data_IF_010373714980
#
_entry.id   IF_010373714980
#
_cell.length_a   1.000
_cell.length_b   1.000
_cell.length_c   1.000
_cell.angle_alpha   90.00
_cell.angle_beta   90.00
_cell.angle_gamma   90.00
#
_symmetry.space_group_name_H-M   'P 1'
#
loop_
_entity.id
_entity.type
_entity.pdbx_description
1 polymer ?
#
# COMPACT_ATOMS: atom_id res chain seq x y z
N UNK A 1 -42.75 26.15 -30.09
CA UNK A 1 -41.12 25.96 -30.90
C UNK A 1 -40.63 24.79 -31.32
N UNK A 2 -41.03 23.88 -32.37
CA UNK A 2 -40.85 22.55 -32.47
C UNK A 2 -40.74 22.69 -33.74
N UNK A 3 -39.92 22.46 -35.01
CA UNK A 3 -39.83 21.37 -36.00
C UNK A 3 -38.40 21.85 -35.97
N UNK A 4 -37.35 20.72 -36.25
CA UNK A 4 -35.91 20.79 -36.59
C UNK A 4 -35.09 19.54 -36.63
N UNK A 5 -36.15 18.81 -36.90
CA UNK A 5 -35.50 17.33 -37.20
C UNK A 5 -36.07 16.50 -38.36
N UNK A 6 -36.64 17.18 -39.31
CA UNK A 6 -36.92 16.49 -40.85
C UNK A 6 -36.04 16.38 -41.70
N UNK A 7 -34.48 16.13 -41.50
CA UNK A 7 -33.45 15.76 -42.47
C UNK A 7 -32.64 15.10 -42.21
N UNK A 8 -32.48 14.22 -41.11
CA UNK A 8 -31.55 13.02 -41.09
C UNK A 8 -31.54 12.32 -41.90
N UNK A 9 -30.92 11.47 -42.49
CA UNK A 9 -30.59 9.93 -43.47
C UNK A 9 -30.63 9.04 -42.29
N UNK A 10 -31.10 8.10 -42.70
CA UNK A 10 -30.81 6.86 -41.33
C UNK A 10 -29.49 6.95 -40.87
N UNK A 11 -28.49 7.00 -42.26
CA UNK A 11 -27.15 6.52 -41.99
C UNK A 11 -26.59 7.85 -40.58
N UNK A 12 -27.02 9.22 -41.10
CA UNK A 12 -26.64 10.34 -40.25
C UNK A 12 -26.93 10.21 -38.68
N UNK A 13 -28.18 9.76 -39.11
CA UNK A 13 -28.43 9.17 -37.03
C UNK A 13 -27.71 8.27 -36.49
N UNK A 14 -27.25 7.10 -36.91
CA UNK A 14 -26.48 6.19 -36.70
C UNK A 14 -25.14 6.92 -36.59
N UNK A 15 -24.78 7.30 -37.17
CA UNK A 15 -23.20 8.07 -36.81
C UNK A 15 -23.54 9.40 -35.90
N UNK A 16 -24.27 9.73 -35.65
CA UNK A 16 -24.68 10.73 -34.45
C UNK A 16 -24.66 10.34 -33.32
N UNK A 17 -25.46 8.79 -33.17
CA UNK A 17 -25.24 8.51 -31.77
C UNK A 17 -23.99 7.49 -31.47
N UNK A 18 -23.20 6.90 -32.31
CA UNK A 18 -22.09 6.12 -32.51
C UNK A 18 -20.96 6.99 -32.10
N UNK A 19 -20.94 8.39 -32.48
CA UNK A 19 -20.09 9.22 -32.01
C UNK A 19 -20.10 10.22 -30.85
N UNK A 20 -21.15 9.76 -30.47
CA UNK A 20 -21.82 10.61 -29.25
C UNK A 20 -22.06 9.30 -28.07
N UNK A 21 -21.89 8.09 -28.64
CA UNK A 21 -21.77 7.08 -27.64
C UNK A 21 -19.92 6.67 -27.45
N UNK A 22 -19.29 7.32 -28.12
CA UNK A 22 -17.89 7.30 -27.98
C UNK A 22 -17.09 7.51 -27.02
N UNK A 23 -17.55 6.67 -25.65
CA UNK A 23 -16.99 6.93 -24.33
C UNK A 23 -15.35 7.65 -24.81
N UNK A 24 -14.79 8.33 -24.59
CA UNK A 24 -13.36 8.69 -24.59
C UNK A 24 -12.57 7.38 -23.88
N UNK A 25 -11.95 6.57 -24.84
CA UNK A 25 -11.46 5.36 -24.27
C UNK A 25 -10.38 5.74 -23.31
N UNK A 26 -10.36 6.23 -21.93
CA UNK A 26 -9.22 6.23 -21.34
C UNK A 26 -8.16 5.45 -21.46
N UNK A 27 -7.48 5.41 -22.35
CA UNK A 27 -6.36 3.93 -22.79
C UNK A 27 -5.62 4.45 -21.85
N UNK A 28 -5.85 3.64 -20.16
CA UNK A 28 -4.85 3.46 -19.11
C UNK A 28 -3.77 2.35 -19.54
N UNK A 29 -2.44 3.51 -19.56
CA UNK A 29 -0.90 2.73 -19.95
C UNK A 29 -1.02 1.63 -18.91
N UNK A 30 -0.43 0.12 -19.87
CA UNK A 30 0.04 -0.99 -18.65
C UNK A 30 0.84 -0.51 -17.66
N UNK A 31 1.69 0.44 -17.83
CA UNK A 31 2.65 0.47 -16.51
C UNK A 31 2.15 1.58 -15.38
N UNK A 32 0.63 2.37 -16.00
CA UNK A 32 -0.45 3.14 -14.12
C UNK A 32 -0.38 2.02 -13.90
N UNK A 33 -1.57 0.35 -14.57
CA UNK A 33 -1.94 -0.30 -13.76
C UNK A 33 -0.99 -0.61 -12.94
N UNK A 34 0.11 -1.13 -13.32
CA UNK A 34 1.58 -1.99 -12.74
C UNK A 34 1.71 -1.08 -11.56
N UNK A 35 1.65 0.49 -11.61
CA UNK A 35 2.24 1.14 -10.47
C UNK A 35 1.02 1.21 -9.63
N UNK A 36 -0.18 1.23 -9.99
CA UNK A 36 -1.58 0.84 -8.76
C UNK A 36 -1.17 -0.64 -7.97
N UNK A 37 -1.33 -1.56 -8.86
CA UNK A 37 -0.41 -2.85 -7.93
C UNK A 37 0.40 -2.78 -7.46
N UNK A 38 1.40 -2.34 -7.60
CA UNK A 38 2.90 -1.74 -7.15
C UNK A 38 2.74 -1.32 -5.70
N UNK A 39 2.12 -0.39 -5.87
CA UNK A 39 1.80 1.09 -4.96
C UNK A 39 0.91 0.52 -3.45
N UNK A 40 -0.47 -0.50 -3.75
CA UNK A 40 -1.06 -1.09 -2.92
C UNK A 40 -0.30 -2.36 -2.04
N UNK A 41 0.39 -3.35 -3.07
CA UNK A 41 0.88 -4.32 -2.31
C UNK A 41 1.99 -4.13 -1.35
N UNK A 42 2.68 -2.30 -1.63
CA UNK A 42 3.59 -1.75 -0.79
C UNK A 42 3.10 -1.53 0.13
N UNK A 43 1.65 -0.73 0.23
CA UNK A 43 0.89 -0.35 1.79
C UNK A 43 0.19 -1.43 2.62
N UNK A 44 0.25 -2.64 1.94
CA UNK A 44 -0.64 -3.61 2.34
C UNK A 44 1.06 -4.08 3.21
N UNK A 45 1.56 -4.42 2.78
CA UNK A 45 3.08 -4.66 3.30
C UNK A 45 3.30 -3.89 4.53
N UNK A 46 3.54 -2.65 3.99
CA UNK A 46 3.71 -1.62 5.39
C UNK A 46 2.89 -1.65 6.63
N UNK A 47 1.33 -1.89 6.35
CA UNK A 47 0.59 -2.06 7.25
C UNK A 47 0.42 -3.24 8.00
N UNK A 48 1.46 -4.11 7.69
CA UNK A 48 1.08 -5.28 8.25
C UNK A 48 2.34 -5.72 9.33
N UNK A 49 3.81 -4.97 8.53
CA UNK A 49 5.20 -4.31 9.08
C UNK A 49 4.07 -3.86 10.68
N UNK A 50 3.49 -2.78 10.37
CA UNK A 50 3.11 -2.00 11.49
C UNK A 50 2.19 -2.50 12.79
N UNK A 51 1.14 -3.52 12.36
CA UNK A 51 0.53 -5.06 12.94
C UNK A 51 1.57 -5.58 13.84
N UNK A 52 2.49 -5.86 13.54
CA UNK A 52 3.80 -6.67 13.75
C UNK A 52 4.04 -5.88 15.25
N UNK A 53 4.80 -4.84 14.64
CA UNK A 53 5.49 -4.40 15.59
C UNK A 53 5.04 -3.50 16.94
N UNK A 54 3.77 -3.11 16.41
CA UNK A 54 2.35 -3.01 17.27
C UNK A 54 1.76 -4.04 18.41
N UNK A 55 1.96 -5.22 17.77
CA UNK A 55 1.61 -6.58 18.33
C UNK A 55 2.78 -6.88 19.30
N UNK A 56 4.20 -6.80 18.97
CA UNK A 56 5.68 -6.59 19.78
C UNK A 56 5.59 -5.92 20.72
N UNK A 57 5.17 -4.48 20.69
CA UNK A 57 4.81 -3.29 22.00
C UNK A 57 3.81 -3.49 22.75
N UNK A 58 2.64 -4.67 22.71
CA UNK A 58 2.23 -4.52 23.73
C UNK A 58 2.38 -5.63 24.42
N UNK A 59 4.01 -6.73 24.16
CA UNK A 59 4.11 -7.74 24.76
C UNK A 59 4.81 -7.19 26.02
N UNK A 60 4.44 -7.67 27.65
CA UNK A 60 5.27 -6.81 28.12
C UNK A 60 6.72 -6.91 28.18
N UNK A 61 7.56 -7.98 28.20
CA UNK A 61 8.77 -8.51 27.56
C UNK A 61 9.27 -7.31 26.78
N UNK A 62 8.82 -6.23 26.08
CA UNK A 62 9.34 -5.29 24.87
C UNK A 62 9.62 -4.03 25.97
N UNK A 63 9.00 -4.06 27.46
CA UNK A 63 9.41 -2.77 28.17
C UNK A 63 10.69 -2.90 28.95
N UNK A 64 10.62 -4.35 29.20
CA UNK A 64 11.79 -4.86 29.80
C UNK A 64 13.22 -5.66 29.56
N UNK A 65 13.08 -5.89 28.06
CA UNK A 65 14.00 -6.35 27.36
C UNK A 65 14.82 -5.27 26.59
N UNK A 66 15.96 -5.37 27.30
CA UNK A 66 17.15 -4.33 26.66
C UNK A 66 17.52 -4.51 25.14
N UNK A 67 17.34 -3.25 24.39
CA UNK A 67 17.78 -3.63 23.32
C UNK A 67 18.84 -3.96 22.61
N UNK A 68 19.07 -5.22 21.95
CA UNK A 68 20.87 -5.32 21.25
C UNK A 68 21.54 -4.47 20.98
N UNK A 69 20.82 -3.15 20.27
CA UNK A 69 21.90 -2.12 19.08
C UNK A 69 21.89 -1.09 19.66
N UNK A 70 21.33 -0.65 20.78
CA UNK A 70 21.28 0.10 21.51
C UNK A 70 21.27 0.21 23.58
N UNK A 71 21.57 1.64 23.61
CA UNK A 71 21.88 1.55 25.70
C UNK A 71 19.94 1.61 25.53
N UNK A 72 18.75 1.69 24.89
CA UNK A 72 17.29 1.78 25.12
C UNK A 72 16.87 0.17 25.28
N UNK A 73 15.11 0.14 25.36
CA UNK A 73 14.83 -1.37 25.27
C UNK A 73 14.01 -1.21 24.48
N UNK A 74 13.77 -2.87 23.96
CA UNK A 74 13.12 -3.38 22.59
C UNK A 74 11.88 -2.41 22.67
N UNK A 75 11.40 -1.75 23.58
CA UNK A 75 10.07 -0.98 22.95
C UNK A 75 10.90 0.08 22.60
N UNK A 76 12.00 0.85 22.57
CA UNK A 76 12.39 1.85 22.73
C UNK A 76 12.74 1.77 20.74
N UNK A 77 13.25 0.67 20.33
CA UNK A 77 14.01 0.15 19.09
C UNK A 77 12.53 0.45 17.80
N UNK A 78 11.66 -0.97 18.35
CA UNK A 78 10.32 -0.81 18.18
C UNK A 78 9.43 0.37 17.77
N UNK A 79 10.13 1.63 19.16
CA UNK A 79 9.49 3.07 18.74
C UNK A 79 9.94 3.57 17.47
N UNK A 80 11.11 3.29 17.33
CA UNK A 80 12.06 4.19 15.90
C UNK A 80 11.21 3.68 14.45
N UNK A 81 11.10 2.30 15.09
CA UNK A 81 10.86 1.58 13.99
C UNK A 81 9.64 2.01 12.86
N UNK A 82 8.52 2.74 13.89
CA UNK A 82 6.75 2.92 13.50
C UNK A 82 7.57 3.97 12.72
N UNK A 83 7.93 4.88 13.25
CA UNK A 83 8.48 6.38 12.34
C UNK A 83 9.34 5.86 11.45
N UNK A 84 10.28 4.91 11.26
CA UNK A 84 10.84 4.62 9.96
C UNK A 84 9.65 4.22 9.17
N UNK A 85 8.71 2.85 9.19
CA UNK A 85 7.59 2.67 8.40
C UNK A 85 7.11 4.07 7.65
N UNK A 86 6.38 5.07 8.31
CA UNK A 86 5.99 6.09 8.12
C UNK A 86 6.78 6.89 7.17
N UNK A 87 7.79 6.86 7.23
CA UNK A 87 8.68 7.48 6.12
C UNK A 87 8.34 7.11 4.56
N UNK A 88 8.72 7.97 3.53
CA UNK A 88 8.91 7.43 2.43
C UNK A 88 10.40 6.87 1.70
N UNK A 89 10.90 6.65 2.86
CA UNK A 89 12.48 5.70 2.51
C UNK A 89 12.18 4.20 3.34
N UNK A 90 11.33 4.03 3.89
CA UNK A 90 11.13 2.80 4.60
C UNK A 90 11.37 1.65 3.36
N UNK A 91 12.15 1.13 3.20
CA UNK A 91 12.52 -0.62 2.57
C UNK A 91 11.70 -1.63 3.46
N UNK A 92 10.56 -1.81 2.77
CA UNK A 92 10.14 -3.04 3.70
C UNK A 92 11.29 -4.56 3.93
N UNK A 93 11.88 -4.53 2.99
CA UNK A 93 13.26 -5.48 2.89
C UNK A 93 14.07 -5.23 4.38
N UNK A 94 13.80 -4.12 5.26
CA UNK A 94 14.51 -4.17 6.23
C UNK A 94 13.72 -4.70 7.72
N UNK A 95 12.42 -4.84 7.14
CA UNK A 95 11.66 -5.83 8.14
C UNK A 95 12.03 -7.18 7.96
N UNK A 96 12.33 -7.69 7.11
CA UNK A 96 12.33 -9.27 7.09
C UNK A 96 13.32 -9.49 8.27
N UNK A 97 14.19 -9.42 8.61
CA UNK A 97 15.26 -10.00 9.91
C UNK A 97 14.53 -10.20 10.90
N UNK A 98 13.10 -9.15 11.14
CA UNK A 98 11.97 -8.90 12.60
C UNK A 98 11.04 -10.11 12.01
N UNK A 99 10.37 -9.99 10.98
CA UNK A 99 9.46 -11.26 10.30
C UNK A 99 10.32 -12.37 10.75
N UNK A 100 11.35 -12.69 10.22
CA UNK A 100 11.77 -13.95 10.03
C UNK A 100 12.02 -14.67 11.73
N UNK A 101 12.68 -14.03 12.52
CA UNK A 101 12.96 -14.11 14.00
C UNK A 101 11.35 -14.63 14.09
N UNK A 102 10.47 -13.50 14.13
CA UNK A 102 8.82 -13.95 14.96
C UNK A 102 8.50 -15.24 14.44
N UNK A 103 8.62 -15.47 13.02
CA UNK A 103 7.88 -16.50 12.39
C UNK A 103 8.93 -18.10 12.86
N UNK A 104 9.75 -17.98 13.49
CA UNK A 104 11.13 -18.62 13.38
C UNK A 104 11.25 -19.01 15.43
N UNK A 105 9.94 -18.27 15.57
CA UNK A 105 10.21 -18.39 17.54
C UNK A 105 11.21 -18.00 17.73
N UNK A 106 11.77 -17.24 17.77
CA UNK A 106 13.58 -16.64 18.37
C UNK A 106 12.76 -16.25 19.55
N UNK A 107 14.18 -16.37 20.54
CA UNK A 107 14.03 -16.31 21.69
C UNK A 107 14.13 -14.57 22.00
N UNK A 108 13.29 -13.83 23.08
CA UNK A 108 13.28 -12.51 23.02
C UNK A 108 14.90 -11.56 23.14
N UNK A 109 15.37 -12.39 23.72
CA UNK A 109 17.08 -12.57 23.41
C UNK A 109 17.79 -11.75 22.02
N UNK A 110 17.23 -12.46 20.99
CA UNK A 110 17.56 -12.48 20.26
C UNK A 110 16.63 -10.93 18.82
N UNK A 111 15.36 -10.81 19.66
CA UNK A 111 14.96 -9.60 18.86
C UNK A 111 15.94 -8.60 18.73
#
# INVERSE_FOLDING_TARGET
>A
MQRLWRHWTEDGYYQWVTNHQKQPSIAVPSSAVQAVFSTAVTTVAKNLVLDLILALQSQPAAHVLLSRKSRSTLLGDLSAYVTLIDSNNFDIKSAIPLVEQVINNAPDLEI
#
